data_IF_022644960229
#
_entry.id   IF_022644960229
#
_cell.length_a   1.000
_cell.length_b   1.000
_cell.length_c   1.000
_cell.angle_alpha   90.00
_cell.angle_beta   90.00
_cell.angle_gamma   90.00
#
_symmetry.space_group_name_H-M   'P 1'
#
loop_
_entity.id
_entity.type
_entity.pdbx_description
1 polymer ?
#
# COMPACT_ATOMS: atom_id res chain seq x y z
N UNK A 1 -21.95 -14.16 6.79
CA UNK A 1 -21.42 -14.64 8.38
C UNK A 1 -22.67 -15.59 8.04
N UNK A 2 -21.93 -16.60 8.97
CA UNK A 2 -22.73 -17.56 9.51
C UNK A 2 -23.63 -17.18 10.97
N UNK A 3 -24.71 -17.94 11.05
CA UNK A 3 -25.36 -17.29 12.52
C UNK A 3 -23.82 -17.22 13.80
N UNK A 4 -23.18 -18.07 13.37
CA UNK A 4 -22.05 -18.52 14.58
C UNK A 4 -20.91 -17.72 14.38
N UNK A 5 -20.68 -16.43 13.51
CA UNK A 5 -19.91 -15.44 13.21
C UNK A 5 -18.89 -15.78 12.37
N UNK A 6 -17.50 -15.76 12.38
CA UNK A 6 -16.02 -15.80 11.55
C UNK A 6 -15.83 -16.80 11.78
N UNK A 7 -15.53 -17.91 10.92
CA UNK A 7 -14.63 -19.25 11.04
C UNK A 7 -13.21 -19.11 10.41
N UNK A 8 -12.50 -19.33 10.91
CA UNK A 8 -11.00 -19.34 10.11
C UNK A 8 -10.23 -20.73 10.64
N UNK A 9 -10.34 -21.50 9.24
CA UNK A 9 -10.14 -23.10 9.16
C UNK A 9 -8.77 -23.47 9.00
N UNK A 10 -7.85 -22.11 9.02
CA UNK A 10 -6.62 -22.49 8.96
C UNK A 10 -5.68 -23.44 10.17
N UNK A 11 -5.03 -24.24 10.32
CA UNK A 11 -4.77 -25.19 11.23
C UNK A 11 -3.26 -24.55 12.04
N UNK A 12 -2.91 -24.80 13.27
CA UNK A 12 -1.75 -24.24 14.07
C UNK A 12 -0.13 -24.80 13.17
N UNK A 13 -0.09 -26.41 12.33
CA UNK A 13 0.58 -26.73 11.72
C UNK A 13 0.21 -26.66 10.44
N UNK A 14 -0.49 -25.69 9.67
CA UNK A 14 -0.26 -25.17 8.14
C UNK A 14 0.14 -23.71 8.61
N UNK A 15 -0.02 -22.88 9.60
CA UNK A 15 0.42 -21.45 9.53
C UNK A 15 1.73 -21.70 9.65
N UNK A 16 2.49 -22.60 10.54
CA UNK A 16 3.59 -23.22 10.73
C UNK A 16 4.58 -23.27 9.92
N UNK A 17 3.71 -24.20 9.13
CA UNK A 17 4.09 -24.36 7.28
C UNK A 17 4.29 -23.31 6.71
N UNK A 18 3.55 -22.30 6.55
CA UNK A 18 3.78 -21.71 5.85
C UNK A 18 4.69 -20.28 6.40
N UNK A 19 4.83 -20.05 7.76
CA UNK A 19 5.95 -19.00 8.04
C UNK A 19 6.96 -19.38 8.02
N UNK A 20 7.54 -20.53 8.41
CA UNK A 20 8.55 -21.60 7.95
C UNK A 20 9.36 -20.79 6.74
N UNK A 21 8.62 -21.34 5.91
CA UNK A 21 8.70 -20.95 4.65
C UNK A 21 9.41 -19.79 4.02
N UNK A 22 8.55 -18.94 4.69
CA UNK A 22 8.34 -17.36 4.33
C UNK A 22 9.85 -16.62 5.44
N UNK A 23 10.68 -16.96 6.63
CA UNK A 23 11.34 -16.73 6.65
C UNK A 23 12.98 -17.43 6.10
N UNK A 24 12.76 -18.68 5.96
CA UNK A 24 13.59 -18.78 4.88
C UNK A 24 13.87 -18.42 3.61
N UNK A 25 13.19 -18.05 3.10
CA UNK A 25 13.15 -17.93 1.50
C UNK A 25 12.63 -16.39 0.79
N UNK A 26 12.20 -15.93 1.86
CA UNK A 26 11.96 -14.67 1.58
C UNK A 26 12.26 -13.24 3.13
N UNK A 27 13.27 -14.45 4.13
CA UNK A 27 13.87 -13.51 4.92
C UNK A 27 13.00 -12.70 6.05
N UNK A 28 12.10 -13.11 6.17
CA UNK A 28 10.97 -12.29 7.02
C UNK A 28 11.89 -12.20 8.25
N UNK A 29 11.44 -11.09 9.13
CA UNK A 29 12.12 -10.85 10.39
C UNK A 29 11.24 -10.53 11.57
N UNK A 30 10.06 -10.35 10.94
CA UNK A 30 8.99 -10.13 12.10
C UNK A 30 7.92 -10.76 11.40
N UNK A 31 7.45 -12.04 12.18
CA UNK A 31 6.20 -12.85 11.83
C UNK A 31 5.12 -12.90 13.35
N UNK A 32 4.00 -13.65 12.76
CA UNK A 32 3.06 -13.33 13.98
C UNK A 32 1.56 -14.21 13.04
N UNK A 33 0.23 -13.69 13.79
CA UNK A 33 -1.09 -13.74 13.30
C UNK A 33 -1.50 -12.94 13.12
N UNK A 34 -3.27 -12.72 12.77
CA UNK A 34 -4.37 -11.86 12.69
C UNK A 34 -5.63 -12.74 13.01
N UNK A 35 -6.69 -12.22 12.62
CA UNK A 35 -7.69 -13.13 12.89
C UNK A 35 -7.79 -14.68 12.76
N UNK A 36 -8.31 -15.28 13.98
CA UNK A 36 -8.19 -16.32 13.79
C UNK A 36 -7.16 -17.57 14.76
N UNK A 37 -5.82 -16.21 14.63
CA UNK A 37 -4.66 -17.02 15.47
C UNK A 37 -4.38 -17.61 16.74
N UNK A 38 -4.38 -18.12 17.36
CA UNK A 38 -4.99 -18.73 18.55
C UNK A 38 -3.20 -19.20 19.58
N UNK A 39 -3.23 -19.07 20.66
CA UNK A 39 -1.80 -19.59 21.11
C UNK A 39 -1.28 -20.77 20.83
N UNK A 40 -1.71 -22.16 20.06
CA UNK A 40 -1.42 -23.45 19.43
C UNK A 40 -0.72 -22.61 18.58
N UNK A 41 -1.54 -21.68 17.47
CA UNK A 41 -0.85 -21.55 15.98
C UNK A 41 0.51 -21.39 16.53
N UNK A 42 0.50 -19.91 17.24
CA UNK A 42 2.12 -19.14 17.75
C UNK A 42 3.18 -20.16 18.31
N UNK A 43 2.50 -20.99 19.21
CA UNK A 43 3.68 -21.98 19.91
C UNK A 43 4.35 -22.84 18.23
N UNK A 44 3.42 -23.20 17.86
CA UNK A 44 4.28 -23.96 16.94
C UNK A 44 4.43 -23.14 15.68
N UNK A 45 4.27 -22.06 15.35
CA UNK A 45 5.35 -20.97 14.74
C UNK A 45 6.40 -20.90 15.29
N UNK A 46 6.67 -20.76 16.71
CA UNK A 46 7.65 -20.33 17.18
C UNK A 46 8.21 -21.84 17.49
N UNK A 47 8.06 -22.63 17.64
CA UNK A 47 8.63 -24.32 17.48
C UNK A 47 9.27 -24.61 15.97
N UNK A 48 8.69 -24.05 15.23
CA UNK A 48 9.71 -23.98 13.87
C UNK A 48 10.77 -23.13 13.39
N UNK A 49 10.66 -21.77 14.06
CA UNK A 49 11.68 -20.62 13.57
C UNK A 49 12.27 -19.81 14.80
N UNK A 50 12.43 -20.36 16.03
CA UNK A 50 13.29 -20.14 16.93
C UNK A 50 14.67 -20.20 16.68
N UNK A 51 15.01 -21.09 16.15
CA UNK A 51 16.49 -21.36 15.82
C UNK A 51 16.90 -21.08 14.52
N UNK A 52 15.86 -20.31 13.73
CA UNK A 52 16.25 -19.57 12.17
C UNK A 52 17.04 -18.46 12.33
N UNK A 53 18.19 -18.07 11.32
CA UNK A 53 18.28 -16.56 11.61
C UNK A 53 17.34 -16.44 9.99
N UNK A 54 16.97 -15.28 10.17
CA UNK A 54 16.07 -14.71 8.49
C UNK A 54 17.32 -14.31 7.92
N UNK A 55 17.30 -14.88 6.35
CA UNK A 55 17.94 -13.88 5.08
C UNK A 55 18.23 -13.14 5.28
N UNK A 56 19.51 -12.79 4.43
CA UNK A 56 19.57 -11.24 4.26
C UNK A 56 18.64 -10.95 3.14
N UNK A 57 17.94 -9.56 3.19
CA UNK A 57 16.86 -8.71 2.19
C UNK A 57 18.05 -8.12 1.39
N UNK A 58 17.83 -7.65 -0.10
CA UNK A 58 18.57 -7.02 -0.55
C UNK A 58 17.39 -5.80 -1.53
N UNK A 59 16.31 -5.53 -0.80
CA UNK A 59 15.04 -4.78 -1.49
C UNK A 59 16.08 -3.27 -2.00
N UNK A 60 15.17 -3.43 -3.26
CA UNK A 60 15.74 -2.28 -4.52
C UNK A 60 14.71 -1.63 -4.17
N UNK A 61 14.74 -0.57 -3.58
CA UNK A 61 13.82 0.67 -3.95
C UNK A 61 13.17 1.56 -4.89
N UNK A 62 12.10 1.19 -5.72
CA UNK A 62 11.65 2.01 -6.92
C UNK A 62 11.26 3.48 -6.71
N UNK A 63 11.68 4.37 -7.13
CA UNK A 63 11.69 5.50 -7.13
C UNK A 63 10.05 5.88 -8.02
N UNK A 64 9.50 6.77 -7.20
CA UNK A 64 7.85 6.97 -7.57
C UNK A 64 7.04 8.01 -6.28
N UNK A 65 6.24 7.89 -6.74
CA UNK A 65 4.89 9.05 -6.02
C UNK A 65 4.03 7.59 -5.99
N UNK A 66 3.40 7.47 -4.89
CA UNK A 66 1.92 6.56 -4.69
C UNK A 66 1.13 7.68 -3.85
N UNK A 67 -0.41 6.95 -4.41
CA UNK A 67 -1.64 7.26 -3.61
C UNK A 67 -2.06 6.17 -3.19
N UNK A 68 -3.44 5.99 -2.74
CA UNK A 68 -4.55 5.12 -2.03
C UNK A 68 -4.83 3.96 -3.16
N UNK A 69 -4.65 4.49 -4.62
CA UNK A 69 -5.16 3.63 -5.74
C UNK A 69 -3.98 3.37 -6.74
N UNK A 70 -3.25 4.06 -6.93
CA UNK A 70 -2.30 3.59 -7.64
C UNK A 70 -0.94 4.15 -6.99
N UNK A 71 0.16 3.69 -7.97
CA UNK A 71 1.65 3.81 -7.48
C UNK A 71 2.20 4.90 -9.27
N UNK A 72 2.94 5.73 -9.47
CA UNK A 72 3.36 6.07 -10.23
C UNK A 72 4.89 6.06 -10.38
N UNK A 73 5.54 5.08 -11.31
CA UNK A 73 7.19 5.08 -10.96
C UNK A 73 7.91 6.17 -11.51
N UNK A 74 8.63 7.09 -10.92
CA UNK A 74 9.67 7.76 -11.73
C UNK A 74 10.49 7.63 -12.91
N UNK A 75 9.33 7.46 -13.54
CA UNK A 75 10.53 6.23 -15.34
C UNK A 75 10.43 7.21 -16.45
N UNK A 76 11.02 7.56 -17.04
CA UNK A 76 11.02 8.27 -18.51
C UNK A 76 11.24 7.50 -19.90
N UNK A 77 10.35 6.74 -20.29
CA UNK A 77 10.74 6.35 -21.39
C UNK A 77 10.56 6.05 -22.69
N UNK A 78 9.58 6.05 -23.08
CA UNK A 78 9.02 6.35 -24.63
C UNK A 78 7.99 7.61 -24.05
N UNK A 79 7.27 7.55 -23.13
CA UNK A 79 5.97 8.38 -22.40
C UNK A 79 6.69 9.43 -21.59
N UNK A 80 5.78 10.40 -21.72
CA UNK A 80 6.52 11.82 -20.43
C UNK A 80 5.72 11.46 -19.64
N UNK A 81 6.36 11.58 -18.17
CA UNK A 81 5.16 11.77 -16.80
C UNK A 81 4.53 13.50 -17.00
N UNK A 82 3.49 13.28 -17.24
CA UNK A 82 2.10 14.45 -16.96
C UNK A 82 2.03 14.60 -15.13
N UNK A 83 2.42 16.15 -14.54
CA UNK A 83 2.06 16.63 -13.61
C UNK A 83 0.89 17.54 -14.43
N UNK A 84 -0.31 17.60 -13.46
CA UNK A 84 -1.13 18.37 -13.55
C UNK A 84 -1.28 19.73 -12.64
N UNK A 85 -1.05 20.77 -13.40
CA UNK A 85 -0.48 22.36 -12.69
C UNK A 85 -1.43 22.83 -12.34
N UNK A 86 -3.17 22.35 -12.54
CA UNK A 86 -4.05 23.41 -12.26
C UNK A 86 -4.58 23.54 -10.87
N UNK A 87 -4.02 22.45 -10.19
CA UNK A 87 -4.40 22.69 -8.34
C UNK A 87 -3.35 23.51 -7.67
N UNK A 88 -2.94 24.84 -8.64
CA UNK A 88 -1.90 25.79 -7.56
C UNK A 88 -2.70 27.09 -7.99
N UNK A 89 -2.35 27.59 -6.56
CA UNK A 89 -3.33 29.10 -6.64
C UNK A 89 -2.66 30.33 -6.87
N UNK A 90 -1.32 30.09 -7.48
CA UNK A 90 -0.41 31.14 -7.72
C UNK A 90 -0.71 31.19 -9.53
N UNK A 91 -0.66 29.84 -10.05
CA UNK A 91 -1.15 29.45 -11.61
C UNK A 91 -2.39 29.75 -11.90
N UNK A 92 -3.91 29.26 -11.01
CA UNK A 92 -5.13 28.85 -11.46
C UNK A 92 -6.15 29.73 -10.59
N UNK A 93 -6.53 31.13 -11.34
CA UNK A 93 -7.60 32.01 -10.53
C UNK A 93 -9.03 31.33 -10.25
N UNK A 94 -9.26 30.32 -10.84
CA UNK A 94 -10.48 29.29 -10.22
C UNK A 94 -10.15 28.47 -9.35
N UNK A 95 -8.86 28.03 -9.28
CA UNK A 95 -8.34 27.11 -8.14
C UNK A 95 -8.43 27.71 -6.76
N UNK A 96 -7.58 29.15 -7.00
CA UNK A 96 -7.46 30.21 -5.95
C UNK A 96 -8.71 30.45 -4.97
N UNK A 97 -9.84 31.03 -6.00
CA UNK A 97 -10.86 31.02 -5.66
C UNK A 97 -11.72 30.39 -5.00
N UNK A 98 -11.92 28.87 -5.17
CA UNK A 98 -12.20 27.68 -4.55
C UNK A 98 -11.79 27.65 -3.54
N UNK A 99 -10.22 27.55 -3.51
CA UNK A 99 -9.77 27.48 -2.04
C UNK A 99 -10.12 28.43 -1.10
N UNK A 100 -9.91 29.74 -1.04
CA UNK A 100 -10.63 31.45 -0.72
C UNK A 100 -12.07 30.96 -0.03
N UNK A 101 -12.54 30.26 -0.54
CA UNK A 101 -14.30 30.50 -0.50
C UNK A 101 -14.85 29.12 -0.20
N UNK A 102 -13.18 28.19 0.26
CA UNK A 102 -13.77 26.88 0.77
C UNK A 102 -14.84 26.10 0.40
N UNK A 103 -14.59 26.11 -1.11
CA UNK A 103 -15.72 25.43 -1.69
C UNK A 103 -14.19 23.89 -2.24
N UNK A 104 -14.43 22.73 -1.07
CA UNK A 104 -13.85 21.50 -1.00
C UNK A 104 -13.93 20.95 -2.77
N UNK A 105 -15.40 20.74 -2.55
CA UNK A 105 -15.80 19.78 -3.76
C UNK A 105 -15.34 20.37 -4.82
N UNK A 106 -15.23 21.60 -5.19
CA UNK A 106 -14.64 22.53 -6.76
C UNK A 106 -13.46 22.20 -6.89
N UNK A 107 -12.71 21.84 -5.86
CA UNK A 107 -10.87 21.88 -5.95
C UNK A 107 -10.51 20.20 -6.44
N UNK A 108 -11.34 19.16 -6.11
CA UNK A 108 -11.18 18.22 -5.68
C UNK A 108 -11.84 17.82 -7.39
N UNK A 109 -12.95 18.51 -7.66
CA UNK A 109 -13.33 17.93 -9.00
C UNK A 109 -12.19 18.99 -10.38
N UNK A 110 -11.66 20.02 -9.81
CA UNK A 110 -10.52 20.44 -10.67
C UNK A 110 -9.28 19.38 -10.67
N UNK A 111 -9.12 18.38 -9.64
CA UNK A 111 -7.73 17.64 -9.40
C UNK A 111 -8.62 16.24 -10.38
N UNK A 112 -9.62 16.28 -10.39
CA UNK A 112 -10.10 14.72 -11.27
C UNK A 112 -10.28 15.09 -12.84
N UNK A 113 -10.70 16.25 -13.05
CA UNK A 113 -10.61 16.43 -14.47
C UNK A 113 -9.15 16.10 -14.77
N UNK A 114 -8.22 16.79 -14.01
CA UNK A 114 -6.84 16.72 -14.90
C UNK A 114 -6.56 15.64 -14.90
N UNK A 115 -7.06 14.30 -13.74
CA UNK A 115 -6.73 12.74 -14.16
C UNK A 115 -7.39 12.11 -15.08
N UNK A 116 -8.53 12.77 -15.55
CA UNK A 116 -9.56 12.27 -16.66
C UNK A 116 -8.84 12.97 -18.36
N UNK A 117 -7.91 14.12 -18.04
CA UNK A 117 -7.42 14.33 -19.13
C UNK A 117 -5.66 13.55 -19.60
N UNK A 118 -5.10 12.81 -18.27
CA UNK A 118 -4.44 11.99 -18.82
C UNK A 118 -3.00 12.50 -17.61
N UNK A 119 -3.17 13.45 -16.79
CA UNK A 119 -2.32 13.57 -15.83
C UNK A 119 -1.76 12.16 -14.79
N UNK A 120 -0.59 12.06 -14.65
CA UNK A 120 -0.04 11.18 -13.35
C UNK A 120 -0.31 11.32 -12.33
N UNK A 121 0.22 13.02 -11.76
CA UNK A 121 0.49 12.91 -10.40
C UNK A 121 -0.26 14.45 -10.67
N UNK A 122 -0.50 15.62 -9.64
CA UNK A 122 -1.01 16.51 -9.53
C UNK A 122 0.13 17.33 -8.55
N UNK A 123 0.01 18.46 -9.13
CA UNK A 123 1.22 19.97 -8.29
C UNK A 123 0.00 20.64 -7.36
N UNK A 124 0.56 21.10 -6.49
CA UNK A 124 -0.38 21.47 -5.10
C UNK A 124 0.32 22.41 -4.67
#
# INVERSE_FOLDING_TARGET
LTSDGAHYPLSPAELADAQETFVREYGLSLIGGCCGTTPEHLRQVVERVRDLTPGTRDPRPEPGAASLYQTVPFRQDTAYMAIGERTNANGSKKFREAMLEARWDDCVEMARDQIREGAHMLDL
#
